data_IF_915841403812
#
_entry.id   IF_915841403812
#
_cell.length_a   1.000
_cell.length_b   1.000
_cell.length_c   1.000
_cell.angle_alpha   90.00
_cell.angle_beta   90.00
_cell.angle_gamma   90.00
#
_symmetry.space_group_name_H-M   'P 1'
#
loop_
_entity.id
_entity.type
_entity.pdbx_description
1 polymer ?
#
# COMPACT_ATOMS: atom_id res chain seq x y z
N UNK A 1 17.80 -2.19 36.80
CA UNK A 1 18.20 -1.14 37.21
C UNK A 1 19.81 -0.97 37.51
N UNK A 2 19.90 0.25 37.08
CA UNK A 2 21.43 0.78 37.55
C UNK A 2 21.41 0.50 38.73
N UNK A 3 23.13 -0.03 39.46
CA UNK A 3 23.83 0.79 40.61
C UNK A 3 23.06 1.87 40.99
N UNK A 4 23.51 3.04 40.50
CA UNK A 4 23.18 4.23 40.84
C UNK A 4 21.61 4.09 41.20
N UNK A 5 20.61 3.90 40.15
CA UNK A 5 18.91 4.19 40.42
C UNK A 5 18.65 2.90 41.58
N UNK A 6 19.57 1.61 42.50
CA UNK A 6 19.40 1.42 43.24
C UNK A 6 20.01 1.59 44.66
N UNK A 7 20.89 2.45 44.20
CA UNK A 7 21.64 3.38 45.60
C UNK A 7 20.75 4.91 45.90
N UNK A 8 20.37 5.47 45.13
CA UNK A 8 19.49 6.82 45.26
C UNK A 8 18.08 6.31 45.56
N UNK A 9 17.13 5.88 45.01
CA UNK A 9 15.79 5.20 44.79
C UNK A 9 15.08 5.97 43.81
N UNK A 10 16.00 6.46 42.90
CA UNK A 10 15.50 7.43 41.90
C UNK A 10 15.27 6.47 40.61
N UNK A 11 14.22 6.40 40.05
CA UNK A 11 14.18 5.18 38.90
C UNK A 11 14.28 6.15 37.44
N UNK A 12 15.28 5.72 36.62
CA UNK A 12 15.63 6.33 35.82
C UNK A 12 14.38 5.73 34.65
N UNK A 13 13.34 6.91 34.52
CA UNK A 13 12.71 6.33 32.93
C UNK A 13 13.06 6.83 31.70
N UNK A 14 13.43 5.66 30.80
CA UNK A 14 13.60 6.01 29.71
C UNK A 14 12.46 6.28 28.76
N UNK A 15 12.37 7.39 28.56
CA UNK A 15 11.21 7.59 27.93
C UNK A 15 11.45 8.05 26.29
N UNK A 16 11.85 7.03 25.27
CA UNK A 16 12.02 7.12 24.06
C UNK A 16 10.78 7.29 23.29
N UNK A 17 9.92 7.21 23.43
CA UNK A 17 8.77 8.41 22.67
C UNK A 17 8.32 9.82 22.79
N UNK A 18 9.13 10.44 23.68
CA UNK A 18 9.49 11.82 23.69
C UNK A 18 10.64 12.54 23.03
N UNK A 19 11.81 11.47 22.15
CA UNK A 19 12.52 11.57 21.22
C UNK A 19 12.30 10.84 19.70
N UNK A 20 11.27 10.46 19.93
CA UNK A 20 10.99 10.06 18.52
C UNK A 20 10.44 10.92 17.30
N UNK A 21 11.28 11.35 15.89
CA UNK A 21 10.78 11.94 15.47
C UNK A 21 9.21 11.71 14.93
N UNK A 22 8.29 13.00 14.98
CA UNK A 22 6.93 12.22 14.49
C UNK A 22 6.62 11.56 13.12
N UNK A 23 5.90 10.45 13.17
CA UNK A 23 5.64 10.36 11.76
C UNK A 23 4.81 11.19 10.54
N UNK A 24 5.03 10.82 9.52
CA UNK A 24 4.83 12.21 8.20
C UNK A 24 3.37 12.11 8.43
N UNK A 25 2.52 11.28 8.49
CA UNK A 25 0.81 11.24 8.46
C UNK A 25 0.62 12.12 9.77
N UNK A 26 1.15 12.05 10.95
CA UNK A 26 1.43 12.47 12.12
C UNK A 26 1.50 14.36 11.98
N UNK A 27 2.36 14.24 11.22
CA UNK A 27 3.21 15.99 11.17
C UNK A 27 1.88 16.69 10.16
N UNK A 28 1.79 15.94 9.00
CA UNK A 28 1.22 16.64 7.52
C UNK A 28 -0.26 15.74 7.56
N UNK A 29 -1.35 16.10 8.35
CA UNK A 29 -2.86 15.38 8.30
C UNK A 29 -3.39 15.86 6.57
N UNK A 30 -3.21 16.71 6.53
CA UNK A 30 -4.00 17.32 5.24
C UNK A 30 -3.30 16.06 3.86
N UNK A 31 -2.18 16.23 4.11
CA UNK A 31 -1.18 15.59 2.84
C UNK A 31 -1.37 14.41 2.93
N UNK A 32 -1.71 13.68 4.14
CA UNK A 32 -1.94 12.38 4.57
C UNK A 32 -3.64 11.94 3.99
N UNK A 33 -4.71 12.97 4.27
CA UNK A 33 -6.04 12.63 3.17
C UNK A 33 -5.91 12.76 1.91
N UNK A 34 -4.99 13.63 1.27
CA UNK A 34 -4.87 13.52 -0.25
C UNK A 34 -4.22 12.30 -0.88
N UNK A 35 -3.59 12.04 0.15
CA UNK A 35 -2.57 10.27 -0.09
C UNK A 35 -3.72 9.53 -0.18
N UNK A 36 -4.75 9.79 0.71
CA UNK A 36 -5.57 8.53 0.87
C UNK A 36 -6.92 8.65 -0.62
N UNK A 37 -7.40 10.06 -0.96
CA UNK A 37 -8.30 10.44 -1.91
C UNK A 37 -7.82 10.20 -3.38
N UNK A 38 -6.04 10.01 -3.44
CA UNK A 38 -5.94 9.50 -4.18
C UNK A 38 -5.80 7.96 -4.17
N UNK A 39 -5.56 7.26 -3.54
CA UNK A 39 -5.50 6.09 -3.28
C UNK A 39 -6.87 5.26 -3.97
N UNK A 40 -7.72 5.91 -2.93
CA UNK A 40 -9.33 4.78 -2.59
C UNK A 40 -9.22 4.35 -4.30
N UNK A 41 -9.35 5.24 -5.35
CA UNK A 41 -10.44 4.56 -6.79
C UNK A 41 -8.90 3.18 -7.36
N UNK A 42 -8.20 2.99 -6.76
CA UNK A 42 -7.13 2.77 -6.79
C UNK A 42 -6.61 1.24 -6.13
N UNK A 43 -7.54 1.31 -4.81
CA UNK A 43 -7.64 0.10 -3.86
C UNK A 43 -8.66 -0.70 -3.34
N UNK A 44 -7.82 -2.10 -3.44
CA UNK A 44 -8.93 -3.22 -3.65
C UNK A 44 -9.03 -3.79 -2.42
N UNK A 45 -9.72 -4.34 -1.31
CA UNK A 45 -10.17 -5.18 -0.25
C UNK A 45 -9.19 -6.58 -0.64
N UNK A 46 -8.76 -7.42 0.37
CA UNK A 46 -8.50 -8.68 0.09
C UNK A 46 -9.29 -9.56 -0.23
N UNK A 47 -9.52 -10.17 -1.36
CA UNK A 47 -10.30 -11.06 -1.95
C UNK A 47 -10.93 -12.02 -1.05
N UNK A 48 -10.18 -12.53 -0.45
CA UNK A 48 -10.39 -13.90 0.84
C UNK A 48 -10.62 -13.28 1.82
N UNK A 49 -11.32 -11.75 2.42
CA UNK A 49 -11.21 -10.65 3.34
C UNK A 49 -10.59 -11.39 5.39
N UNK A 50 -9.75 -11.92 4.56
CA UNK A 50 -9.14 -12.32 5.43
C UNK A 50 -8.27 -11.56 6.72
N UNK A 51 -7.70 -10.95 5.95
CA UNK A 51 -7.40 -9.48 6.51
C UNK A 51 -7.69 -7.89 5.84
N UNK A 52 -7.11 -6.77 6.46
CA UNK A 52 -7.92 -5.56 6.38
C UNK A 52 -6.80 -5.05 5.20
N UNK A 53 -6.01 -5.82 4.52
CA UNK A 53 -5.39 -5.42 3.61
C UNK A 53 -6.09 -4.52 2.40
N UNK A 54 -4.89 -3.47 1.45
CA UNK A 54 -5.44 -2.89 0.41
C UNK A 54 -4.65 -3.08 -0.49
N UNK A 55 -5.47 -3.17 -1.43
CA UNK A 55 -4.16 -4.33 -2.51
C UNK A 55 -4.57 -3.36 -2.82
N UNK A 56 -3.39 -2.44 -4.05
CA UNK A 56 -2.97 -1.34 -4.89
C UNK A 56 -2.18 -1.71 -5.71
N UNK A 57 -2.56 -1.38 -7.49
CA UNK A 57 -1.55 -1.62 -8.33
C UNK A 57 -0.88 0.19 -8.72
N UNK A 58 -0.91 1.05 -8.01
CA UNK A 58 -0.55 2.04 -7.18
C UNK A 58 0.67 2.45 -6.53
N UNK A 59 2.09 2.58 -7.40
CA UNK A 59 3.35 2.72 -7.18
C UNK A 59 3.47 3.89 -5.91
N UNK A 60 4.62 4.11 -5.21
CA UNK A 60 4.70 5.71 -4.48
C UNK A 60 4.92 6.08 -5.42
N UNK A 61 5.76 5.93 -6.49
CA UNK A 61 6.27 7.13 -7.54
C UNK A 61 5.28 7.76 -7.84
N UNK A 62 4.06 6.69 -8.90
CA UNK A 62 2.82 7.54 -9.01
C UNK A 62 1.74 7.95 -8.27
N UNK A 63 1.88 7.84 -6.70
CA UNK A 63 1.09 8.66 -5.68
C UNK A 63 2.16 10.23 -5.67
N UNK A 64 4.02 10.09 -5.54
CA UNK A 64 4.45 11.85 -5.80
C UNK A 64 3.43 12.06 -6.66
N UNK A 65 4.10 11.63 -8.26
CA UNK A 65 3.65 12.41 -9.24
C UNK A 65 2.19 12.86 -9.13
N UNK A 66 1.03 12.04 -8.76
CA UNK A 66 0.08 12.62 -8.77
C UNK A 66 -0.16 13.67 -7.87
N UNK A 67 0.60 13.77 -6.86
CA UNK A 67 0.87 14.84 -5.60
C UNK A 67 1.05 16.03 -6.21
N UNK A 68 1.95 15.62 -7.05
CA UNK A 68 2.69 17.10 -7.97
C UNK A 68 1.64 17.91 -8.71
N UNK A 69 1.19 16.60 -9.65
CA UNK A 69 0.21 16.94 -10.34
C UNK A 69 -1.31 17.63 -10.15
N UNK A 70 -1.61 17.68 -8.52
CA UNK A 70 -2.73 18.25 -7.63
C UNK A 70 -2.11 19.69 -7.24
N UNK A 71 -0.79 19.97 -7.55
CA UNK A 71 -0.11 21.45 -7.17
C UNK A 71 0.65 21.22 -5.81
N UNK A 72 0.98 20.29 -5.61
CA UNK A 72 1.84 20.16 -4.25
C UNK A 72 3.46 20.50 -4.85
N UNK A 73 4.01 21.31 -4.28
CA UNK A 73 5.41 21.27 -4.31
C UNK A 73 6.41 20.24 -4.18
N UNK A 74 7.58 19.86 -5.10
CA UNK A 74 8.17 19.12 -4.63
C UNK A 74 9.28 19.08 -3.46
N UNK A 75 9.17 20.45 -3.34
CA UNK A 75 10.35 20.57 -2.08
C UNK A 75 9.44 20.39 -0.93
N UNK A 76 8.02 20.49 -0.58
CA UNK A 76 7.33 19.76 0.36
C UNK A 76 6.98 18.45 0.63
N UNK A 77 7.33 17.95 -0.47
CA UNK A 77 6.83 16.68 -0.61
C UNK A 77 7.97 15.55 0.36
N UNK A 78 7.36 14.68 0.80
CA UNK A 78 8.40 13.84 1.36
C UNK A 78 8.80 12.99 0.39
N UNK A 79 9.80 12.18 0.26
CA UNK A 79 10.26 11.21 -0.54
C UNK A 79 10.06 10.15 -1.51
N UNK A 80 9.87 9.42 -2.31
CA UNK A 80 8.94 8.42 -2.66
C UNK A 80 9.42 7.47 -1.79
N UNK A 81 10.82 7.05 -0.81
CA UNK A 81 11.00 6.18 0.21
C UNK A 81 9.86 6.09 1.43
N UNK A 82 10.08 7.50 1.68
CA UNK A 82 8.64 7.79 2.89
C UNK A 82 7.14 7.63 2.25
N UNK A 83 7.13 7.61 1.24
CA UNK A 83 5.53 7.53 0.58
C UNK A 83 5.35 6.27 0.68
N UNK A 84 6.06 5.38 0.01
CA UNK A 84 6.87 3.76 0.73
C UNK A 84 6.06 3.31 1.63
N UNK A 85 6.96 3.96 2.59
CA UNK A 85 6.59 3.62 4.19
C UNK A 85 5.63 4.04 4.55
N UNK A 86 4.90 4.98 4.54
CA UNK A 86 3.77 5.66 4.84
C UNK A 86 2.64 4.77 4.28
N UNK A 87 2.72 4.38 3.33
CA UNK A 87 1.73 3.54 2.72
C UNK A 87 1.65 2.02 3.39
N UNK A 88 3.01 1.66 3.81
CA UNK A 88 2.77 0.54 3.90
C UNK A 88 2.45 0.12 5.26
N UNK A 89 2.32 1.24 6.69
CA UNK A 89 1.87 1.24 7.26
C UNK A 89 0.42 1.97 7.51
N UNK A 90 -0.30 2.25 6.48
CA UNK A 90 -1.74 2.00 6.20
C UNK A 90 -2.14 0.66 5.41
N UNK A 91 -1.49 0.02 5.66
CA UNK A 91 -1.56 -1.47 5.02
C UNK A 91 -2.33 -1.46 3.57
N UNK A 92 -1.40 -0.62 2.97
CA UNK A 92 -1.27 -0.53 1.33
C UNK A 92 -0.74 -0.91 0.85
N UNK A 93 -0.82 -2.40 0.01
CA UNK A 93 0.11 -3.27 -0.35
C UNK A 93 0.33 -3.56 -2.17
N UNK A 94 1.18 -3.10 -2.09
CA UNK A 94 1.30 -3.31 -4.09
C UNK A 94 1.01 -4.75 -4.81
N UNK A 95 0.06 -4.98 -5.14
CA UNK A 95 0.38 -6.39 -5.64
C UNK A 95 -0.25 -5.69 -7.75
N UNK A 96 0.41 -6.89 -8.14
CA UNK A 96 0.30 -6.56 -10.04
C UNK A 96 -1.20 -7.15 -9.84
N UNK A 97 -2.25 -6.66 -11.30
CA UNK A 97 -3.03 -6.92 -11.30
C UNK A 97 -3.28 -7.51 -12.36
N UNK A 98 -3.48 -9.47 -12.13
CA UNK A 98 -4.33 -10.01 -12.91
C UNK A 98 -4.82 -9.53 -13.96
N UNK A 99 -4.57 -9.47 -14.93
CA UNK A 99 -5.93 -9.11 -16.05
C UNK A 99 -6.82 -10.65 -16.21
N UNK A 100 -7.64 -10.39 -16.67
CA UNK A 100 -9.02 -11.35 -16.61
C UNK A 100 -8.77 -12.64 -17.66
N UNK A 101 -8.54 -13.48 -17.35
CA UNK A 101 -8.27 -14.71 -17.90
C UNK A 101 -9.59 -14.46 -18.64
N UNK A 102 -9.49 -14.20 -20.57
CA UNK A 102 -10.67 -14.53 -21.01
C UNK A 102 -11.19 -16.30 -20.81
N UNK A 103 -12.33 -16.66 -20.32
CA UNK A 103 -12.65 -18.05 -20.24
C UNK A 103 -13.49 -18.13 -21.98
N UNK A 104 -12.30 -18.44 -22.75
CA UNK A 104 -12.80 -18.92 -23.99
C UNK A 104 -14.06 -20.52 -24.40
N UNK A 105 -14.65 -20.34 -25.39
CA UNK A 105 -15.60 -21.23 -25.30
C UNK A 105 -14.93 -22.35 -25.84
N UNK A 106 -14.38 -23.27 -25.45
CA UNK A 106 -13.93 -24.48 -26.29
C UNK A 106 -14.51 -24.89 -27.40
N UNK A 107 -13.64 -25.25 -28.63
CA UNK A 107 -14.35 -25.03 -30.05
C UNK A 107 -15.07 -26.59 -30.10
N UNK A 108 -16.33 -26.48 -30.63
CA UNK A 108 -16.87 -27.66 -30.87
C UNK A 108 -16.01 -28.84 -31.67
N UNK A 109 -16.59 -29.76 -31.89
CA UNK A 109 -15.67 -31.56 -32.10
C UNK A 109 -16.66 -30.86 -33.84
N UNK A 110 -15.52 -30.67 -35.37
CA UNK A 110 -16.28 -31.04 -36.82
C UNK A 110 -16.90 -32.24 -36.86
N UNK A 111 -18.08 -32.39 -37.24
CA UNK A 111 -18.77 -33.77 -37.71
C UNK A 111 -18.30 -34.16 -38.63
N UNK A 112 -17.19 -35.37 -37.82
CA UNK A 112 -16.56 -36.25 -39.65
C UNK A 112 -17.78 -36.72 -40.48
N UNK A 113 -17.20 -36.25 -41.52
CA UNK A 113 -18.34 -37.38 -43.15
C UNK A 113 -17.95 -38.05 -42.76
N UNK A 114 -18.66 -39.43 -42.48
CA UNK A 114 -18.85 -40.83 -43.02
C UNK A 114 -18.54 -40.89 -44.86
N UNK A 115 -17.41 -41.44 -44.86
CA UNK A 115 -16.79 -42.14 -46.11
C UNK A 115 -17.77 -43.29 -46.12
N UNK A 116 -18.41 -43.33 -47.05
CA UNK A 116 -19.55 -43.95 -47.66
C UNK A 116 -18.32 -44.93 -48.60
N UNK A 117 -18.13 -46.33 -47.93
CA UNK A 117 -17.29 -47.10 -48.92
C UNK A 117 -18.27 -48.14 -49.87
N UNK A 118 -18.14 -48.02 -50.70
CA UNK A 118 -18.56 -48.73 -52.16
C UNK A 118 -17.66 -49.90 -52.55
#
# INVERSE_FOLDING_TARGET
MGIHEHQTGIACINDITARAKPRTEDRHPKLFAEIQTIMEPHSESESSLRNTLLYTNMTAKAVHEALVRKGWSEASLPSVRTISNLLRRQDYRLRTVAKSKVQKKPPKPMPSSITSDV
#
